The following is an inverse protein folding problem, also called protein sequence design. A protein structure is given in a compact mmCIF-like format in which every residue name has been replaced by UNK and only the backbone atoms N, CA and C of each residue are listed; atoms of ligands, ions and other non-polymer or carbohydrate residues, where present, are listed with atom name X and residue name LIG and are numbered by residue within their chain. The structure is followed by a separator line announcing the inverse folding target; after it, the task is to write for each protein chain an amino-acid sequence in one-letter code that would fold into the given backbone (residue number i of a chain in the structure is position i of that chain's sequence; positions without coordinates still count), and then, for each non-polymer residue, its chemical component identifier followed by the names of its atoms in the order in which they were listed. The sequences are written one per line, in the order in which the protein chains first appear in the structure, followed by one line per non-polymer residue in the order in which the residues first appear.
data_IF_570134833745
#
_entry.id   IF_570134833745
#
_cell.length_a   1.000
_cell.length_b   1.000
_cell.length_c   1.000
_cell.angle_alpha   90.00
_cell.angle_beta   90.00
_cell.angle_gamma   90.00
#
_symmetry.space_group_name_H-M   'P 1'
#
loop_
_entity.id
_entity.type
_entity.pdbx_description
1 polymer ?
#
# COMPACT_ATOMS: atom_id res chain seq x y z
N UNK A 1 -30.88 -28.74 3.08
CA UNK A 1 -30.94 -28.71 2.11
C UNK A 1 -30.76 -27.62 1.04
N UNK A 2 -30.43 -26.84 0.54
CA UNK A 2 -30.39 -25.87 -0.83
C UNK A 2 -29.46 -25.94 -1.63
N UNK A 3 -30.27 -26.05 -2.99
CA UNK A 3 -29.65 -25.79 -4.48
C UNK A 3 -28.91 -24.53 -4.36
N UNK A 4 -27.59 -24.33 -4.88
CA UNK A 4 -26.84 -23.00 -5.16
C UNK A 4 -27.44 -22.55 -7.05
N UNK A 5 -27.51 -21.74 -6.88
CA UNK A 5 -27.91 -21.08 -8.38
C UNK A 5 -26.78 -21.17 -8.85
N UNK A 6 -25.84 -21.43 -8.91
CA UNK A 6 -24.40 -20.90 -9.77
C UNK A 6 -23.84 -22.39 -10.25
N UNK A 7 -23.33 -23.33 -9.19
CA UNK A 7 -22.70 -24.42 -9.41
C UNK A 7 -24.20 -25.72 -9.29
N UNK A 8 -25.16 -25.29 -9.32
CA UNK A 8 -26.35 -25.82 -9.15
C UNK A 8 -26.16 -26.93 -8.36
N UNK A 9 -25.57 -27.35 -7.21
CA UNK A 9 -25.10 -28.33 -6.14
C UNK A 9 -26.21 -28.03 -4.84
N UNK A 10 -26.50 -29.32 -4.67
CA UNK A 10 -26.98 -29.12 -2.89
C UNK A 10 -26.29 -29.25 -2.05
N UNK A 11 -26.28 -28.59 -1.43
CA UNK A 11 -25.49 -27.99 -0.36
C UNK A 11 -26.38 -27.95 1.08
N UNK A 12 -25.72 -28.22 2.26
CA UNK A 12 -26.27 -28.03 3.85
C UNK A 12 -26.07 -26.22 3.99
N UNK A 13 -27.34 -25.89 4.66
CA UNK A 13 -27.22 -24.45 4.83
C UNK A 13 -26.44 -23.56 5.87
N UNK A 14 -25.14 -24.13 6.09
CA UNK A 14 -24.30 -23.59 6.45
C UNK A 14 -23.08 -22.96 5.45
N UNK A 15 -23.59 -23.75 4.21
CA UNK A 15 -22.44 -23.34 2.79
C UNK A 15 -23.16 -21.67 2.15
N UNK A 16 -24.01 -20.94 2.62
CA UNK A 16 -25.03 -20.07 2.28
C UNK A 16 -24.29 -19.43 3.29
N UNK A 17 -24.53 -17.55 2.72
CA UNK A 17 -24.62 -16.81 3.50
C UNK A 17 -25.20 -16.40 4.07
N UNK A 18 -26.41 -16.00 5.26
CA UNK A 18 -27.21 -15.46 5.81
C UNK A 18 -27.94 -13.98 5.04
N UNK A 19 -28.79 -14.17 4.92
CA UNK A 19 -29.56 -12.84 3.96
C UNK A 19 -30.83 -12.58 4.38
N UNK A 20 -31.27 -11.86 5.35
CA UNK A 20 -32.53 -10.93 5.88
C UNK A 20 -33.86 -10.85 4.77
N UNK A 21 -33.33 -10.67 3.59
CA UNK A 21 -34.63 -10.17 2.29
C UNK A 21 -35.11 -11.48 1.56
N UNK A 22 -34.67 -12.66 2.01
CA UNK A 22 -35.28 -13.78 1.59
C UNK A 22 -35.85 -15.00 2.46
N UNK A 23 -36.73 -15.38 1.94
CA UNK A 23 -37.79 -16.26 2.54
C UNK A 23 -36.95 -17.26 3.63
N UNK A 24 -35.99 -18.09 3.41
CA UNK A 24 -35.43 -18.87 3.64
C UNK A 24 -34.10 -18.28 4.41
N UNK A 25 -33.78 -17.17 4.65
CA UNK A 25 -32.42 -16.55 5.37
C UNK A 25 -31.45 -16.93 4.62
N UNK A 26 -31.71 -17.85 3.67
CA UNK A 26 -29.51 -17.66 2.78
C UNK A 26 -30.01 -16.96 1.22
N UNK A 27 -28.79 -16.60 1.17
CA UNK A 27 -28.24 -16.66 -0.57
C UNK A 27 -28.45 -17.55 -0.94
N UNK A 28 -29.37 -16.95 -2.63
CA UNK A 28 -29.17 -17.78 -3.66
C UNK A 28 -27.81 -18.61 -3.87
N UNK A 29 -26.55 -18.19 -3.74
CA UNK A 29 -25.18 -18.94 -4.18
C UNK A 29 -24.59 -19.33 -2.79
N UNK A 30 -23.86 -20.54 -3.11
CA UNK A 30 -22.92 -20.81 -2.16
C UNK A 30 -21.98 -19.90 -1.88
N UNK A 31 -21.63 -20.26 -0.51
CA UNK A 31 -19.96 -19.24 -0.04
C UNK A 31 -18.96 -19.95 -0.88
N UNK A 32 -18.43 -20.99 -1.80
CA UNK A 32 -17.80 -21.26 -2.20
C UNK A 32 -17.77 -20.42 -3.57
N UNK A 33 -19.09 -20.60 -4.49
CA UNK A 33 -19.49 -19.82 -5.92
C UNK A 33 -19.05 -17.97 -5.53
N UNK A 34 -19.97 -17.71 -4.48
CA UNK A 34 -19.44 -15.86 -4.07
C UNK A 34 -17.74 -15.76 -3.72
N UNK A 35 -16.76 -16.44 -3.02
CA UNK A 35 -15.62 -16.74 -2.96
C UNK A 35 -15.07 -16.59 -4.46
N UNK A 36 -15.26 -17.89 -5.04
CA UNK A 36 -14.93 -17.51 -6.42
C UNK A 36 -15.44 -16.37 -7.99
N UNK A 37 -16.23 -15.73 -7.44
CA UNK A 37 -16.32 -14.47 -8.20
C UNK A 37 -15.96 -13.33 -7.62
N UNK A 38 -15.87 -13.07 -6.03
CA UNK A 38 -15.13 -11.99 -5.56
C UNK A 38 -13.72 -12.09 -6.14
N UNK A 39 -13.10 -13.54 -5.88
CA UNK A 39 -11.53 -13.14 -6.48
C UNK A 39 -11.46 -13.16 -8.37
N UNK A 40 -12.07 -13.60 -8.85
CA UNK A 40 -12.36 -13.07 -10.45
C UNK A 40 -12.69 -11.38 -10.51
N UNK A 41 -13.34 -11.02 -9.75
CA UNK A 41 -13.97 -9.36 -10.03
C UNK A 41 -12.11 -8.97 -9.36
N UNK A 42 -11.96 -9.21 -8.35
CA UNK A 42 -10.38 -8.77 -7.53
C UNK A 42 -9.30 -8.84 -8.67
N UNK A 43 -9.23 -9.93 -9.18
CA UNK A 43 -8.23 -10.65 -10.42
C UNK A 43 -8.29 -9.48 -11.52
N UNK A 44 -9.49 -9.52 -11.59
CA UNK A 44 -10.09 -8.09 -13.15
C UNK A 44 -9.33 -6.72 -13.12
N UNK A 45 -9.79 -6.24 -11.51
CA UNK A 45 -9.99 -4.78 -11.38
C UNK A 45 -9.20 -4.67 -10.17
N UNK A 46 -7.94 -5.20 -9.49
CA UNK A 46 -7.37 -4.76 -8.14
C UNK A 46 -7.58 -3.53 -7.49
N UNK A 47 -7.70 -2.11 -8.54
CA UNK A 47 -6.90 -1.05 -7.90
C UNK A 47 -8.02 -0.29 -6.99
N UNK A 48 -9.51 -0.71 -6.93
CA UNK A 48 -10.03 -0.06 -6.23
C UNK A 48 -10.32 -0.25 -4.56
N UNK A 49 -9.86 -1.67 -4.80
CA UNK A 49 -9.45 -2.32 -3.70
C UNK A 49 -8.58 -2.17 -2.97
N UNK A 50 -7.10 -2.21 -3.65
CA UNK A 50 -5.73 -1.91 -3.03
C UNK A 50 -6.33 -0.18 -2.54
N UNK A 51 -6.64 1.03 -3.40
CA UNK A 51 -6.96 2.07 -2.89
C UNK A 51 -7.65 2.24 -1.68
N UNK A 52 -8.54 1.28 -1.19
CA UNK A 52 -9.43 1.08 0.04
C UNK A 52 -8.52 0.75 0.82
N UNK A 53 -7.83 -0.47 0.72
CA UNK A 53 -6.79 -0.86 1.84
C UNK A 53 -5.93 0.26 2.12
N UNK A 54 -5.16 1.05 1.26
CA UNK A 54 -4.30 1.97 1.59
C UNK A 54 -5.03 2.99 2.32
N UNK A 55 -6.38 3.37 1.51
CA UNK A 55 -6.86 4.38 2.91
C UNK A 55 -7.16 4.13 4.52
N UNK A 56 -7.52 2.99 4.31
CA UNK A 56 -7.74 2.38 6.11
C UNK A 56 -6.48 2.26 6.42
N UNK A 57 -5.70 2.10 5.94
CA UNK A 57 -4.33 1.75 6.43
C UNK A 57 -3.58 3.04 7.07
N UNK A 58 -3.46 3.90 6.39
CA UNK A 58 -2.92 5.07 6.55
C UNK A 58 -3.93 6.06 7.56
N UNK A 59 -5.51 6.15 7.57
CA UNK A 59 -6.21 6.29 8.89
C UNK A 59 -6.38 5.45 10.04
N UNK A 60 -5.68 4.14 10.19
CA UNK A 60 -5.73 2.96 11.30
C UNK A 60 -5.00 4.21 12.49
N UNK A 61 -5.46 3.76 13.30
CA UNK A 61 -4.94 4.31 15.15
C UNK A 61 -3.18 3.96 15.11
N UNK A 62 -3.04 3.16 14.81
CA UNK A 62 -1.71 2.48 14.92
C UNK A 62 -0.58 3.43 13.66
N UNK A 63 -1.13 3.50 12.68
CA UNK A 63 -0.34 3.96 11.52
C UNK A 63 -0.43 5.76 11.75
N UNK A 64 -1.32 6.34 12.66
CA UNK A 64 -1.21 7.60 12.62
C UNK A 64 -0.73 8.18 13.88
N UNK A 65 -0.48 6.67 14.96
CA UNK A 65 0.25 7.34 16.17
C UNK A 65 1.49 6.74 15.55
N UNK A 66 1.71 6.15 14.70
CA UNK A 66 3.59 5.86 14.07
C UNK A 66 3.44 7.25 13.35
N UNK A 67 3.20 8.10 12.69
CA UNK A 67 3.44 9.31 11.77
C UNK A 67 3.55 10.38 12.78
N UNK A 68 2.92 10.21 14.08
CA UNK A 68 3.16 11.40 15.26
C UNK A 68 4.43 11.20 15.72
N UNK A 69 4.58 10.03 15.88
CA UNK A 69 5.89 9.86 17.44
C UNK A 69 7.20 9.72 16.41
N UNK A 70 7.00 9.25 15.46
CA UNK A 70 8.48 9.04 14.77
C UNK A 70 8.68 10.01 13.59
N UNK A 71 7.84 11.28 12.58
CA UNK A 71 8.02 11.83 12.28
C UNK A 71 7.32 13.12 12.48
N UNK A 72 6.71 12.96 13.43
CA UNK A 72 5.70 14.67 13.90
C UNK A 72 4.89 14.69 12.89
N UNK A 73 4.00 14.03 12.20
CA UNK A 73 3.42 14.05 10.59
C UNK A 73 1.89 13.28 11.16
N UNK A 74 0.99 13.76 10.59
CA UNK A 74 -0.58 13.37 9.97
C UNK A 74 -0.86 12.78 9.06
N UNK A 75 -1.91 11.74 9.29
CA UNK A 75 -2.24 11.08 8.38
C UNK A 75 -2.45 12.32 7.13
N UNK A 76 -3.39 13.24 7.42
CA UNK A 76 -3.78 14.04 6.34
C UNK A 76 -2.60 14.55 5.50
N UNK A 77 -1.10 14.94 6.34
CA UNK A 77 -0.18 15.50 5.87
C UNK A 77 0.53 14.37 4.67
N UNK A 78 0.19 13.16 4.99
CA UNK A 78 0.98 12.21 4.38
C UNK A 78 0.46 11.72 3.08
N UNK A 79 -0.93 11.91 2.99
CA UNK A 79 -1.87 11.69 2.14
C UNK A 79 -1.20 13.23 0.93
N UNK A 80 -1.14 14.73 1.54
CA UNK A 80 -1.10 15.83 0.60
C UNK A 80 0.51 15.22 0.29
N UNK A 81 1.56 15.22 0.53
CA UNK A 81 3.01 14.59 0.42
C UNK A 81 2.73 13.69 -0.84
N UNK A 82 2.15 12.26 -0.57
CA UNK A 82 1.95 11.41 -1.69
C UNK A 82 1.25 11.91 -2.83
N UNK A 83 0.06 12.49 -2.61
CA UNK A 83 -0.46 13.84 -3.63
C UNK A 83 0.52 14.25 -4.79
N UNK A 84 0.87 14.87 -3.99
CA UNK A 84 2.05 16.19 -4.10
C UNK A 84 3.54 15.25 -5.29
N UNK A 85 3.46 13.82 -4.91
CA UNK A 85 4.33 13.13 -5.92
C UNK A 85 3.66 12.25 -6.99
N UNK A 86 2.55 12.15 -6.91
CA UNK A 86 1.59 11.70 -7.95
C UNK A 86 1.83 10.33 -7.55
N UNK A 87 1.97 9.70 -6.32
CA UNK A 87 2.07 8.36 -5.59
C UNK A 87 3.69 8.05 -5.83
N UNK A 88 4.34 8.42 -6.41
CA UNK A 88 5.63 8.00 -7.28
C UNK A 88 7.10 8.37 -6.20
N UNK A 89 7.61 7.69 -6.22
CA UNK A 89 9.12 8.04 -5.59
C UNK A 89 10.38 9.33 -5.82
N UNK A 90 10.31 10.16 -5.11
CA UNK A 90 10.35 11.23 -5.45
C UNK A 90 11.31 11.72 -6.10
N UNK A 91 12.80 10.47 -5.93
CA UNK A 91 13.98 10.15 -6.86
C UNK A 91 13.84 9.76 -7.84
N UNK A 92 13.12 8.34 -8.39
CA UNK A 92 13.24 7.55 -9.72
C UNK A 92 11.57 7.66 -9.86
N UNK A 93 10.42 8.46 -9.82
CA UNK A 93 9.66 8.27 -10.05
C UNK A 93 8.68 6.95 -10.16
N UNK A 94 9.02 5.99 -9.60
CA UNK A 94 8.50 4.31 -9.60
C UNK A 94 7.09 4.61 -8.31
N UNK A 95 6.34 4.56 -8.82
CA UNK A 95 4.97 4.10 -8.01
C UNK A 95 5.48 2.50 -7.29
N UNK A 96 6.28 1.85 -7.64
CA UNK A 96 6.53 0.79 -6.87
C UNK A 96 7.68 0.80 -5.34
N UNK A 97 6.98 0.46 -4.27
CA UNK A 97 7.40 0.58 -3.04
C UNK A 97 9.02 -0.12 -3.00
N UNK A 98 9.21 -0.94 -4.04
CA UNK A 98 9.64 -2.11 -3.80
C UNK A 98 9.88 -2.85 -2.48
N UNK A 99 9.09 -2.38 -1.16
CA UNK A 99 8.83 -3.16 0.17
C UNK A 99 7.97 -4.43 0.47
N UNK A 100 8.46 -5.39 0.06
CA UNK A 100 7.62 -6.39 -0.09
C UNK A 100 5.79 -6.66 1.15
N UNK A 101 6.08 -6.12 2.09
CA UNK A 101 4.99 -6.09 3.12
C UNK A 101 4.12 -5.21 3.13
N UNK A 102 4.30 -3.79 2.82
CA UNK A 102 3.76 -3.36 2.33
C UNK A 102 3.01 -2.44 1.26
N UNK A 103 4.07 -2.08 0.65
CA UNK A 103 3.83 -1.39 -0.69
C UNK A 103 3.62 0.05 -0.84
N UNK A 104 3.97 0.55 0.62
CA UNK A 104 3.54 1.98 0.66
C UNK A 104 5.25 2.82 0.13
N UNK A 105 5.87 3.68 -0.23
CA UNK A 105 6.59 4.45 -0.39
C UNK A 105 6.88 4.64 1.28
N UNK A 106 8.40 4.31 1.47
CA UNK A 106 9.30 4.89 2.74
C UNK A 106 9.36 6.58 3.10
N UNK A 107 8.73 6.84 4.23
CA UNK A 107 8.86 8.59 4.39
C UNK A 107 10.59 8.37 4.84
N UNK A 108 11.03 9.30 3.97
CA UNK A 108 12.53 9.94 4.04
C UNK A 108 12.65 10.94 4.83
N UNK A 109 13.31 10.78 5.98
CA UNK A 109 13.83 12.45 6.39
C UNK A 109 15.14 12.45 7.15
N UNK A 110 15.25 13.84 7.30
CA UNK A 110 16.51 13.75 8.25
C UNK A 110 16.99 13.57 9.25
N UNK A 111 17.36 13.20 9.45
CA UNK A 111 17.98 12.05 10.63
C UNK A 111 18.81 13.28 11.70
N UNK A 112 19.35 14.28 11.28
CA UNK A 112 20.13 15.03 12.19
C UNK A 112 18.45 16.08 12.67
N UNK A 113 17.55 16.74 11.88
CA UNK A 113 17.16 17.47 12.01
C UNK A 113 15.54 16.94 12.22
N UNK A 114 15.20 15.60 11.75
CA UNK A 114 13.75 14.96 11.83
C UNK A 114 12.95 15.56 11.06
N UNK A 115 13.48 16.48 10.35
CA UNK A 115 12.33 17.07 8.96
C UNK A 115 12.09 16.03 7.75
N UNK A 116 10.84 15.42 7.44
CA UNK A 116 10.56 14.90 6.36
C UNK A 116 10.55 15.52 5.05
N UNK A 117 11.66 14.90 4.21
CA UNK A 117 11.89 15.08 3.01
C UNK A 117 11.06 14.89 1.94
N UNK A 118 10.45 13.68 1.45
CA UNK A 118 9.59 13.30 0.97
C UNK A 118 9.32 11.81 0.76
N UNK A 119 8.19 11.42 -0.21
CA UNK A 119 8.36 9.56 0.04
C UNK A 119 9.09 9.03 -1.21
N UNK A 120 9.77 7.67 -0.73
CA UNK A 120 10.84 7.37 -1.30
C UNK A 120 10.67 5.73 -1.44
N UNK A 121 11.10 5.21 -2.59
CA UNK A 121 10.80 3.52 -2.87
C UNK A 121 12.18 3.21 -1.71
N UNK A 122 12.07 2.04 -1.31
CA UNK A 122 13.06 1.16 -0.54
C UNK A 122 14.51 1.26 -1.46
N UNK A 123 14.63 1.43 -2.32
CA UNK A 123 15.80 1.45 -3.00
C UNK A 123 16.66 2.46 -2.99
N UNK A 124 16.13 3.78 -3.08
CA UNK A 124 16.46 5.04 -3.09
C UNK A 124 16.50 5.51 -1.81
N UNK A 125 15.65 5.26 -1.11
CA UNK A 125 15.97 5.38 0.50
C UNK A 125 17.21 4.50 1.12
N UNK A 126 17.41 3.02 0.88
CA UNK A 126 18.33 2.80 1.00
C UNK A 126 19.70 3.42 0.73
N UNK A 127 20.04 4.21 -0.63
CA UNK A 127 20.59 4.58 -1.12
C UNK A 127 21.49 5.53 -0.68
N UNK A 128 20.29 6.55 0.22
CA UNK A 128 20.35 7.72 0.49
C UNK A 128 21.06 7.57 2.16
N UNK A 129 20.24 6.57 2.60
CA UNK A 129 21.03 6.08 3.98
C UNK A 129 22.48 5.50 4.03
N UNK A 130 22.99 4.91 2.96
CA UNK A 130 24.49 4.02 2.67
C UNK A 130 25.59 5.38 2.01
N UNK A 131 24.61 6.05 1.73
CA UNK A 131 25.66 7.30 0.70
C UNK A 131 25.69 8.92 1.95
N UNK A 132 25.00 7.91 3.30
CA UNK A 132 24.92 8.63 4.70
C UNK A 132 24.80 10.35 4.17
N UNK A 133 23.77 10.36 3.39
CA UNK A 133 23.02 11.76 2.94
C UNK A 133 22.77 12.95 3.72
N UNK A 134 22.55 12.81 5.09
CA UNK A 134 22.66 13.61 6.25
C UNK A 134 23.64 14.14 6.36
N UNK A 135 24.71 13.61 6.42
CA UNK A 135 26.15 14.17 7.20
C UNK A 135 26.78 15.14 5.69
N UNK A 136 26.61 15.29 5.03
CA UNK A 136 26.77 16.18 4.00
C UNK A 136 26.88 15.75 2.13
N UNK A 137 26.51 14.88 2.19
CA UNK A 137 26.44 14.44 0.65
C UNK A 137 27.75 14.04 -0.30
N UNK A 138 28.45 13.87 0.47
CA UNK A 138 30.00 14.40 0.11
C UNK A 138 30.61 12.83 -0.89
N UNK A 139 29.57 11.14 -0.54
CA UNK A 139 30.03 9.79 -1.34
C UNK A 139 29.11 10.25 -2.57
N UNK A 140 27.69 10.96 -2.41
CA UNK A 140 26.99 10.92 -3.61
C UNK A 140 27.49 12.40 -4.74
N UNK A 141 28.03 13.03 -4.18
CA UNK A 141 28.97 13.67 -5.37
C UNK A 141 30.26 13.43 -5.58
N UNK A 142 30.45 12.72 -5.09
CA UNK A 142 32.07 12.06 -5.49
C UNK A 142 31.56 11.13 -6.46
N UNK A 143 30.70 10.36 -6.08
CA UNK A 143 30.55 9.08 -7.16
C UNK A 143 29.96 9.57 -8.32
N UNK A 144 29.46 10.76 -8.42
CA UNK A 144 28.96 11.57 -9.61
C UNK A 144 29.99 11.96 -10.35
N UNK A 145 31.28 12.51 -9.65
CA UNK A 145 32.29 13.03 -10.74
C UNK A 145 33.14 12.08 -11.29
N UNK A 146 32.98 10.66 -10.27
CA UNK A 146 34.01 9.46 -10.69
C UNK A 146 33.04 9.31 -11.73
N UNK A 147 32.15 8.80 -12.04
CA UNK A 147 31.17 8.56 -13.12
C UNK A 147 31.20 9.32 -14.25
N UNK A 148 31.43 10.57 -14.00
CA UNK A 148 31.22 11.71 -15.13
C UNK A 148 32.84 11.82 -15.70
N UNK A 149 33.91 11.37 -15.23
CA UNK A 149 35.00 11.30 -15.69
C UNK A 149 35.96 9.57 -16.21
N UNK A 150 34.91 8.53 -16.33
CA UNK A 150 34.77 7.61 -17.13
C UNK A 150 34.32 7.58 -18.21
N UNK A 151 32.97 8.61 -18.21
CA UNK A 151 32.76 8.73 -19.69
C UNK A 151 33.26 10.05 -20.72
#
# INVERSE_FOLDING_TARGET
MKTCKKCLLEKPADKFYKEKRVKDGLQARCIDCCKADAKSVFKANPEPYRKRAREAYVYSERRARMLREEYNMTPEEYVELFEKQNGCCAICETEESGHNMTKELLIDHDHITGKVRGLLCMECNFLLGKAKADEGNKLLISSLFYLRKAG
#
